data_IF_676638749837
#
_entry.id   IF_676638749837
#
_cell.length_a   1.000
_cell.length_b   1.000
_cell.length_c   1.000
_cell.angle_alpha   90.00
_cell.angle_beta   90.00
_cell.angle_gamma   90.00
#
_symmetry.space_group_name_H-M   'P 1'
#
loop_
_entity.id
_entity.type
_entity.pdbx_description
1 polymer ?
#
# COMPACT_ATOMS: atom_id res chain seq x y z
N UNK A 1 -18.44 38.69 81.14
CA UNK A 1 -18.85 37.43 80.45
C UNK A 1 -18.13 37.02 79.17
N UNK A 2 -17.45 36.00 79.45
CA UNK A 2 -16.28 35.28 78.46
C UNK A 2 -17.48 34.02 78.02
N UNK A 3 -16.96 34.03 76.62
CA UNK A 3 -17.54 32.84 75.81
C UNK A 3 -16.36 31.93 75.77
N UNK A 4 -16.57 30.51 75.79
CA UNK A 4 -15.77 29.18 75.98
C UNK A 4 -15.81 29.20 74.26
N UNK A 5 -14.89 28.66 73.87
CA UNK A 5 -14.31 28.05 71.94
C UNK A 5 -14.75 26.61 72.40
N UNK A 6 -15.28 26.36 70.99
CA UNK A 6 -15.80 24.93 70.97
C UNK A 6 -14.75 24.48 69.89
N UNK A 7 -13.86 23.53 70.49
CA UNK A 7 -13.76 22.21 70.07
C UNK A 7 -13.60 21.45 68.35
N UNK A 8 -13.23 21.60 67.32
CA UNK A 8 -13.83 20.77 66.19
C UNK A 8 -12.75 20.01 66.41
N UNK A 9 -13.30 18.61 66.50
CA UNK A 9 -12.37 17.60 65.82
C UNK A 9 -12.38 16.96 64.26
N UNK A 10 -11.02 17.23 63.51
CA UNK A 10 -10.89 17.19 62.48
C UNK A 10 -10.95 15.39 62.95
N UNK A 11 -11.62 14.60 62.24
CA UNK A 11 -11.27 13.06 61.94
C UNK A 11 -10.50 13.12 60.54
N UNK A 12 -9.11 12.65 60.62
CA UNK A 12 -8.61 11.97 59.24
C UNK A 12 -9.08 11.05 58.52
N UNK A 13 -9.56 11.46 57.58
CA UNK A 13 -9.98 9.75 57.04
C UNK A 13 -8.85 9.51 55.84
N UNK A 14 -8.33 8.53 56.26
CA UNK A 14 -7.25 7.86 55.29
C UNK A 14 -7.76 7.34 54.26
N UNK A 15 -8.07 7.86 53.43
CA UNK A 15 -8.10 6.70 52.17
C UNK A 15 -6.94 5.98 51.90
N UNK A 16 -7.06 4.82 51.32
CA UNK A 16 -6.19 3.32 51.24
C UNK A 16 -6.32 3.18 49.58
N UNK A 17 -5.45 4.20 49.32
CA UNK A 17 -5.37 3.71 47.11
C UNK A 17 -4.89 2.58 47.05
N UNK A 18 -5.53 1.71 47.03
CA UNK A 18 -5.90 0.19 46.37
C UNK A 18 -5.00 0.50 45.05
N UNK A 19 -3.43 0.17 45.03
CA UNK A 19 -2.55 0.10 43.59
C UNK A 19 -3.25 -0.86 42.68
N UNK A 20 -4.04 -0.54 41.85
CA UNK A 20 -4.72 -2.01 40.79
C UNK A 20 -2.94 -1.78 39.81
N UNK A 21 -2.41 -2.88 40.71
CA UNK A 21 -1.66 -3.67 39.57
C UNK A 21 -2.15 -3.57 37.97
N UNK A 22 -1.37 -3.28 37.55
CA UNK A 22 -1.87 -3.71 35.54
C UNK A 22 -1.74 -5.30 35.85
N UNK A 23 -2.84 -5.99 35.51
CA UNK A 23 -2.85 -7.49 35.04
C UNK A 23 -2.25 -7.11 33.02
N UNK A 24 -1.46 -7.89 33.58
CA UNK A 24 -0.26 -8.28 32.18
C UNK A 24 -1.14 -9.55 31.27
N UNK A 25 -1.91 -8.75 31.05
CA UNK A 25 -2.47 -9.79 29.58
C UNK A 25 -1.72 -10.36 28.50
N UNK A 26 -0.53 -11.18 28.64
CA UNK A 26 0.06 -11.42 27.84
C UNK A 26 -0.29 -12.71 27.31
N UNK A 27 -1.83 -12.71 26.92
CA UNK A 27 -2.14 -13.73 25.82
C UNK A 27 -1.14 -13.58 24.40
N UNK A 28 -0.28 -14.10 23.68
CA UNK A 28 0.01 -14.06 22.52
C UNK A 28 -0.78 -14.13 21.55
N UNK A 29 -0.58 -12.30 21.19
CA UNK A 29 -2.12 -12.14 19.97
C UNK A 29 -1.36 -13.33 19.12
N UNK A 30 -2.85 -13.56 18.44
CA UNK A 30 -3.12 -14.65 17.34
C UNK A 30 -1.91 -13.87 16.10
N UNK A 31 -0.94 -15.18 15.33
CA UNK A 31 0.25 -14.47 14.51
C UNK A 31 -0.52 -14.66 13.20
N UNK A 32 -0.77 -13.71 12.52
CA UNK A 32 -1.32 -13.71 10.99
C UNK A 32 -0.91 -15.23 10.20
N UNK A 33 -1.47 -15.87 9.66
CA UNK A 33 -0.99 -17.00 8.46
C UNK A 33 0.24 -16.38 7.56
N UNK A 34 0.10 -15.23 7.04
CA UNK A 34 0.93 -14.99 5.93
C UNK A 34 1.66 -13.20 6.66
N UNK A 35 2.25 -12.55 6.01
CA UNK A 35 2.58 -10.93 5.81
C UNK A 35 1.83 -10.40 4.86
N UNK A 36 0.32 -9.86 4.63
CA UNK A 36 0.14 -9.17 3.77
C UNK A 36 -0.36 -7.99 3.36
N UNK A 37 0.20 -7.22 2.61
CA UNK A 37 0.40 -6.07 2.49
C UNK A 37 -0.91 -5.14 1.44
N UNK A 38 -0.91 -4.08 1.12
CA UNK A 38 -0.85 -3.52 -0.18
C UNK A 38 -0.43 -2.24 -0.81
N UNK A 39 -0.48 -2.17 -2.44
CA UNK A 39 0.03 -1.37 -2.97
C UNK A 39 -0.63 0.08 -2.60
N UNK A 40 -0.02 1.24 -2.46
CA UNK A 40 -0.48 2.46 -1.98
C UNK A 40 -0.55 3.57 -3.09
N UNK A 41 -1.36 4.01 -3.88
CA UNK A 41 -1.19 4.81 -4.87
C UNK A 41 -1.51 6.17 -4.22
N UNK A 42 -0.99 7.24 -4.42
CA UNK A 42 -0.27 8.82 -3.85
C UNK A 42 -1.15 9.65 -5.13
N UNK A 43 -2.53 9.40 -5.22
CA UNK A 43 -3.04 9.99 -6.26
C UNK A 43 -3.89 11.42 -6.10
N UNK A 44 -4.00 11.00 -4.93
CA UNK A 44 -5.27 11.00 -4.52
C UNK A 44 -5.43 12.62 -3.42
N UNK A 45 -4.00 13.20 -3.31
CA UNK A 45 -3.49 14.49 -2.94
C UNK A 45 -3.35 15.92 -4.01
N UNK A 46 -2.90 17.01 -3.74
CA UNK A 46 -2.44 17.61 -4.95
C UNK A 46 -4.00 18.59 -5.10
N UNK A 47 -3.46 19.37 -6.21
CA UNK A 47 -4.15 20.24 -6.94
C UNK A 47 -4.66 19.88 -8.17
N UNK A 48 -6.15 19.67 -8.48
CA UNK A 48 -6.75 18.87 -10.22
C UNK A 48 -6.48 20.33 -11.52
N UNK A 49 -5.59 19.82 -12.36
CA UNK A 49 -5.46 20.51 -13.23
C UNK A 49 -6.73 21.75 -13.88
N UNK A 50 -8.04 21.25 -13.61
CA UNK A 50 -8.94 21.88 -14.18
C UNK A 50 -9.47 22.64 -12.76
N UNK A 51 -8.90 22.65 -11.79
CA UNK A 51 -9.77 23.37 -10.91
C UNK A 51 -9.97 25.37 -11.02
N UNK A 52 -9.25 25.78 -12.47
CA UNK A 52 -9.30 27.13 -11.96
C UNK A 52 -10.64 26.96 -13.55
N UNK A 53 -10.59 25.67 -13.99
CA UNK A 53 -11.68 25.89 -15.09
C UNK A 53 -13.31 25.02 -15.04
N UNK A 54 -12.84 24.14 -14.33
CA UNK A 54 -14.33 23.40 -14.05
C UNK A 54 -14.26 23.53 -12.52
N UNK A 55 -15.61 24.01 -12.19
CA UNK A 55 -16.56 23.94 -10.77
C UNK A 55 -15.96 22.69 -9.80
N UNK A 56 -16.54 21.75 -10.30
CA UNK A 56 -16.34 20.00 -10.15
C UNK A 56 -14.81 20.14 -9.51
N UNK A 57 -14.06 20.46 -10.05
CA UNK A 57 -12.38 20.09 -9.87
C UNK A 57 -11.29 21.38 -8.59
N UNK A 58 -12.29 22.16 -8.25
CA UNK A 58 -11.88 23.43 -7.44
C UNK A 58 -10.98 22.46 -6.40
N UNK A 59 -12.05 21.33 -5.61
CA UNK A 59 -10.92 21.11 -4.54
C UNK A 59 -11.15 19.50 -4.92
N UNK A 60 -10.89 18.98 -6.04
CA UNK A 60 -10.79 17.72 -6.35
C UNK A 60 -9.14 17.94 -6.21
N UNK A 61 -9.06 16.08 -6.30
CA UNK A 61 -7.54 15.56 -5.68
C UNK A 61 -6.65 15.55 -7.73
N UNK A 62 -5.44 15.22 -7.71
CA UNK A 62 -5.24 15.52 -9.22
C UNK A 62 -5.53 14.48 -10.21
N UNK A 63 -5.71 13.66 -8.97
CA UNK A 63 -6.23 12.08 -9.93
C UNK A 63 -7.60 11.67 -9.88
N UNK A 64 -8.57 12.61 -9.64
CA UNK A 64 -9.83 12.62 -9.66
C UNK A 64 -10.67 12.85 -10.88
N UNK A 65 -11.45 12.38 -11.48
CA UNK A 65 -12.47 12.62 -12.82
C UNK A 65 -13.38 12.29 -12.66
N UNK A 66 -14.07 13.94 -13.17
CA UNK A 66 -15.39 14.01 -13.30
C UNK A 66 -16.41 12.30 -13.28
N UNK A 67 -15.91 11.53 -14.58
CA UNK A 67 -16.38 10.43 -14.49
C UNK A 67 -16.61 9.69 -13.07
N UNK A 68 -15.78 9.74 -12.60
CA UNK A 68 -15.82 9.33 -11.05
C UNK A 68 -16.75 9.51 -10.17
N UNK A 69 -16.86 11.14 -9.97
CA UNK A 69 -17.98 11.97 -9.36
C UNK A 69 -19.64 11.21 -9.96
N UNK A 70 -19.77 10.95 -11.50
CA UNK A 70 -21.04 10.99 -12.11
C UNK A 70 -21.66 9.65 -11.99
N UNK A 71 -20.64 8.68 -12.27
CA UNK A 71 -20.86 7.68 -12.73
C UNK A 71 -20.67 6.18 -11.63
N UNK A 72 -19.56 6.60 -10.72
CA UNK A 72 -18.67 5.60 -10.14
C UNK A 72 -18.84 6.30 -8.56
N UNK A 73 -19.56 7.30 -8.19
CA UNK A 73 -19.54 7.41 -6.73
C UNK A 73 -19.47 6.78 -5.66
N UNK A 74 -20.23 5.68 -6.12
CA UNK A 74 -20.05 4.28 -4.80
C UNK A 74 -18.45 4.18 -4.28
N UNK A 75 -17.64 4.37 -4.99
CA UNK A 75 -15.55 4.50 -5.32
C UNK A 75 -15.30 5.23 -4.23
N UNK A 76 -15.79 6.57 -3.95
CA UNK A 76 -15.41 7.53 -2.91
C UNK A 76 -15.19 6.67 -1.46
N UNK A 77 -14.11 6.77 -1.07
CA UNK A 77 -13.74 6.04 0.36
C UNK A 77 -14.55 6.76 0.90
N UNK A 78 -14.51 6.22 2.41
CA UNK A 78 -15.34 7.06 3.83
C UNK A 78 -14.55 7.76 4.45
N UNK A 79 -13.50 8.76 4.09
CA UNK A 79 -12.65 9.60 4.21
C UNK A 79 -12.95 10.92 3.05
N UNK A 80 -13.78 11.18 1.98
CA UNK A 80 -13.73 11.70 1.07
C UNK A 80 -12.68 11.24 -0.01
N UNK A 81 -12.60 11.82 -1.20
CA UNK A 81 -11.52 11.47 -2.42
C UNK A 81 -10.07 12.20 -2.09
N UNK A 82 -9.98 12.94 -1.49
CA UNK A 82 -8.46 13.41 -0.65
C UNK A 82 -8.03 12.63 0.34
N UNK A 83 -6.89 12.37 0.41
CA UNK A 83 -5.72 11.71 1.66
C UNK A 83 -4.89 12.60 1.89
N UNK A 84 -4.82 13.77 1.60
CA UNK A 84 -3.48 14.53 2.17
C UNK A 84 -3.41 14.91 2.89
N UNK A 85 -4.41 14.36 4.57
CA UNK A 85 -3.90 15.14 5.98
C UNK A 85 -3.35 14.13 6.36
N UNK A 86 -3.07 14.40 7.52
CA UNK A 86 -1.96 13.39 8.63
C UNK A 86 -3.13 12.78 9.31
N UNK A 87 -4.19 13.08 9.82
CA UNK A 87 -5.57 12.48 10.48
C UNK A 87 -5.84 11.28 9.68
N UNK A 88 -6.29 11.37 8.39
CA UNK A 88 -6.66 10.87 7.02
C UNK A 88 -5.72 9.40 7.31
N UNK A 89 -4.52 9.43 6.82
CA UNK A 89 -3.65 8.88 7.24
C UNK A 89 -3.30 7.82 8.49
N UNK A 90 -3.44 8.00 9.55
CA UNK A 90 -3.62 7.57 10.67
C UNK A 90 -4.74 6.73 10.74
N UNK A 91 -6.29 7.42 9.82
CA UNK A 91 -7.35 6.52 10.28
C UNK A 91 -7.00 5.49 9.09
N UNK A 92 -6.37 5.25 8.13
CA UNK A 92 -5.93 4.27 7.34
C UNK A 92 -5.49 3.20 8.12
N UNK A 93 -4.25 3.66 8.55
CA UNK A 93 -3.12 2.69 9.48
C UNK A 93 -4.13 2.18 10.43
N UNK A 94 -5.02 2.61 11.28
CA UNK A 94 -5.66 1.85 12.15
C UNK A 94 -6.33 0.98 11.51
N UNK A 95 -7.40 1.59 10.39
CA UNK A 95 -8.46 0.83 9.29
C UNK A 95 -7.38 -0.50 8.98
N UNK A 96 -6.39 -0.36 8.37
CA UNK A 96 -5.79 -1.72 7.43
C UNK A 96 -5.15 -2.38 8.89
N UNK A 97 -4.87 -2.20 10.13
CA UNK A 97 -3.49 -3.04 11.00
C UNK A 97 -4.81 -3.57 11.54
N UNK A 98 -6.19 -3.09 11.86
CA UNK A 98 -6.97 -3.45 12.57
C UNK A 98 -7.27 -4.77 12.11
N UNK A 99 -7.43 -4.39 10.63
CA UNK A 99 -7.86 -5.78 10.35
C UNK A 99 -6.64 -6.78 9.39
N UNK A 100 -5.48 -6.89 9.92
CA UNK A 100 -4.43 -7.28 9.84
C UNK A 100 -3.34 -7.37 8.73
N UNK A 101 -3.63 -6.17 7.88
CA UNK A 101 -2.60 -5.66 6.78
C UNK A 101 -1.34 -5.36 7.37
N UNK A 102 -0.85 -5.69 6.94
CA UNK A 102 1.05 -6.24 7.73
C UNK A 102 1.77 -4.54 7.23
N UNK A 103 1.48 -3.79 5.94
CA UNK A 103 2.03 -3.15 5.05
C UNK A 103 2.04 -2.60 4.19
N UNK A 104 2.09 -1.37 3.95
CA UNK A 104 1.86 -0.48 2.55
C UNK A 104 3.07 -0.42 1.70
N UNK A 105 2.85 -0.58 0.71
CA UNK A 105 4.29 -0.45 -0.49
C UNK A 105 3.50 0.96 -1.18
N UNK A 106 4.59 1.89 -0.89
CA UNK A 106 3.95 3.36 -1.38
C UNK A 106 4.14 3.54 -2.60
N UNK A 107 4.17 4.28 -3.49
CA UNK A 107 3.89 4.38 -4.63
C UNK A 107 5.42 5.33 -4.77
N UNK A 108 6.53 5.30 -5.24
CA UNK A 108 7.35 6.36 -4.86
C UNK A 108 8.04 6.78 -6.89
N UNK A 109 8.07 7.83 -6.64
CA UNK A 109 8.46 8.81 -8.31
C UNK A 109 9.99 9.76 -8.25
N UNK A 110 10.51 9.51 -9.08
CA UNK A 110 11.92 9.78 -9.36
C UNK A 110 11.62 11.08 -10.12
N UNK A 111 12.59 11.91 -9.28
CA UNK A 111 12.89 13.67 -9.49
C UNK A 111 14.30 13.70 -9.82
N UNK A 112 15.30 14.51 -10.19
CA UNK A 112 16.50 14.50 -10.12
C UNK A 112 17.01 15.40 -9.49
N UNK A 113 15.99 16.43 -8.25
CA UNK A 113 16.57 16.70 -7.01
C UNK A 113 15.77 16.50 -6.26
N UNK A 114 16.43 16.38 -4.55
CA UNK A 114 15.93 16.38 -3.35
C UNK A 114 14.03 17.29 -3.32
N UNK A 115 14.65 18.35 -3.63
CA UNK A 115 13.18 19.50 -3.61
C UNK A 115 12.08 19.00 -4.54
N UNK A 116 12.10 18.42 -5.93
CA UNK A 116 11.37 17.78 -6.56
C UNK A 116 11.05 16.80 -6.20
N UNK A 117 11.55 15.81 -5.09
CA UNK A 117 11.24 14.53 -4.77
C UNK A 117 10.55 15.10 -3.89
N UNK A 118 10.47 16.17 -2.55
CA UNK A 118 9.75 16.43 -1.55
C UNK A 118 8.54 17.22 -2.04
N UNK A 119 8.36 18.06 -3.29
CA UNK A 119 7.23 18.93 -3.66
C UNK A 119 6.25 18.03 -4.64
N UNK A 120 6.87 16.55 -5.20
CA UNK A 120 5.58 15.89 -5.39
C UNK A 120 4.58 15.43 -4.82
N UNK A 121 3.03 16.35 -4.76
CA UNK A 121 2.43 15.46 -4.43
C UNK A 121 2.05 14.20 -3.91
N UNK A 122 2.65 13.35 -5.08
CA UNK A 122 2.38 11.99 -5.13
C UNK A 122 2.98 11.32 -3.74
N UNK A 123 3.97 11.97 -3.18
CA UNK A 123 4.62 11.09 -1.82
C UNK A 123 3.90 11.67 -0.49
N UNK A 124 2.91 12.03 -0.79
CA UNK A 124 1.85 13.18 0.58
C UNK A 124 1.92 12.09 1.49
N UNK A 125 1.44 10.72 1.28
CA UNK A 125 0.61 9.54 1.94
C UNK A 125 1.91 8.78 2.52
N UNK A 126 3.02 8.76 1.60
CA UNK A 126 3.88 8.24 2.08
C UNK A 126 4.88 9.20 3.33
N UNK A 127 4.68 10.46 3.40
CA UNK A 127 5.38 11.27 3.92
C UNK A 127 4.62 11.69 5.38
N UNK A 128 3.01 11.41 5.17
CA UNK A 128 3.00 11.54 6.48
C UNK A 128 2.47 10.06 6.83
N UNK A 129 2.67 9.20 6.88
CA UNK A 129 2.76 7.61 7.12
C UNK A 129 4.36 7.81 8.45
N UNK A 130 5.17 7.93 7.48
CA UNK A 130 6.40 7.90 8.49
C UNK A 130 6.68 9.18 9.51
N UNK A 131 5.77 9.94 9.40
CA UNK A 131 5.36 11.18 10.31
C UNK A 131 4.37 10.13 11.46
N UNK A 132 3.88 9.59 11.20
CA UNK A 132 1.87 9.14 12.10
C UNK A 132 2.48 8.29 13.47
N UNK A 133 1.78 8.75 14.31
CA UNK A 133 2.59 8.67 15.69
C UNK A 133 1.75 7.35 16.01
N UNK A 134 1.07 6.70 15.23
CA UNK A 134 0.42 5.56 14.89
C UNK A 134 1.38 4.33 13.83
N UNK A 135 2.45 4.38 13.01
CA UNK A 135 2.56 3.88 12.22
C UNK A 135 3.39 2.97 12.54
N UNK A 136 3.85 2.57 14.39
CA UNK A 136 4.32 1.48 14.56
C UNK A 136 3.47 0.42 14.34
N UNK A 137 2.33 0.09 14.28
CA UNK A 137 0.74 -0.37 14.09
C UNK A 137 1.53 -1.33 12.44
N UNK A 138 2.09 -0.67 11.58
CA UNK A 138 2.35 -1.55 10.54
C UNK A 138 4.20 -1.51 9.76
N UNK A 139 4.25 -1.79 8.92
CA UNK A 139 5.05 -1.86 8.27
C UNK A 139 4.93 -0.73 6.80
N UNK A 140 5.82 -0.41 5.90
CA UNK A 140 6.18 -0.04 4.92
C UNK A 140 7.07 -0.59 4.17
N UNK A 141 7.07 -0.05 2.74
CA UNK A 141 8.18 -0.20 1.76
C UNK A 141 7.76 0.48 0.72
N UNK A 142 9.06 0.73 -0.24
CA UNK A 142 8.85 1.41 -1.62
C UNK A 142 8.49 1.02 -2.89
N UNK A 143 7.02 1.21 -3.72
CA UNK A 143 7.40 0.79 -5.24
C UNK A 143 8.06 1.86 -5.73
N UNK A 144 8.67 1.56 -6.28
CA UNK A 144 9.49 2.78 -7.39
C UNK A 144 8.88 2.65 -9.01
N UNK A 145 8.43 3.85 -9.10
CA UNK A 145 7.25 3.82 -10.04
C UNK A 145 8.24 4.24 -11.06
N UNK A 146 9.28 3.70 -11.87
CA UNK A 146 9.84 4.09 -12.78
C UNK A 146 9.64 3.85 -14.17
N UNK A 147 8.25 4.14 -14.58
CA UNK A 147 7.74 4.30 -15.52
C UNK A 147 7.53 5.61 -16.50
N UNK A 148 7.44 6.03 -17.70
CA UNK A 148 7.28 6.92 -18.68
C UNK A 148 6.96 8.02 -17.58
N UNK A 149 7.84 9.32 -18.02
CA UNK A 149 7.94 10.51 -17.33
C UNK A 149 9.25 10.70 -15.74
N UNK A 150 9.35 9.20 -14.59
CA UNK A 150 9.28 9.04 -13.97
C UNK A 150 10.97 7.72 -13.86
N UNK A 151 11.26 7.50 -15.52
CA UNK A 151 12.13 6.91 -15.60
C UNK A 151 13.49 7.14 -14.88
N UNK A 152 14.07 6.06 -14.50
CA UNK A 152 15.58 6.22 -13.70
C UNK A 152 16.57 5.57 -14.36
N UNK A 153 17.56 6.56 -15.07
CA UNK A 153 18.33 6.32 -16.02
C UNK A 153 19.77 6.22 -15.70
N UNK A 154 20.67 5.49 -15.54
CA UNK A 154 22.52 5.48 -15.67
C UNK A 154 22.86 5.47 -14.00
N UNK A 155 24.10 4.75 -14.18
CA UNK A 155 24.38 4.36 -12.44
C UNK A 155 24.04 6.05 -11.72
N UNK A 156 24.59 6.77 -12.18
CA UNK A 156 24.55 8.30 -11.06
C UNK A 156 23.27 8.91 -10.68
N UNK A 157 21.76 8.17 -11.73
CA UNK A 157 20.60 8.72 -11.26
C UNK A 157 20.19 7.57 -10.59
N UNK A 158 20.67 6.34 -10.73
CA UNK A 158 20.26 5.13 -9.24
C UNK A 158 20.72 5.59 -8.09
N UNK A 159 22.27 6.02 -7.73
CA UNK A 159 22.87 6.39 -6.76
C UNK A 159 21.83 7.35 -6.38
N UNK A 160 21.58 8.67 -6.57
CA UNK A 160 20.56 9.66 -6.04
C UNK A 160 19.69 9.28 -5.63
N UNK A 161 18.81 8.34 -7.01
CA UNK A 161 17.38 8.28 -5.94
C UNK A 161 17.61 7.10 -4.71
N UNK A 162 18.75 6.45 -4.68
CA UNK A 162 18.86 5.36 -3.24
C UNK A 162 19.18 6.36 -2.19
N UNK A 163 20.33 7.73 -2.73
CA UNK A 163 20.11 8.61 -1.56
C UNK A 163 19.15 9.31 -0.96
N UNK A 164 18.15 10.01 -1.81
CA UNK A 164 16.75 9.85 -1.29
C UNK A 164 15.89 8.96 -0.75
N UNK A 165 15.99 7.83 -1.11
CA UNK A 165 15.69 6.44 -0.11
C UNK A 165 16.10 6.32 1.14
N UNK A 166 17.09 6.90 1.29
CA UNK A 166 17.59 6.14 3.07
C UNK A 166 17.34 6.62 3.92
N UNK A 167 16.57 8.00 4.19
CA UNK A 167 15.58 7.95 4.73
C UNK A 167 14.38 7.36 5.35
N UNK A 168 13.96 6.53 4.79
CA UNK A 168 12.78 5.18 4.08
C UNK A 168 13.61 4.55 4.73
N UNK A 169 14.29 4.13 3.64
CA UNK A 169 15.21 2.94 4.69
C UNK A 169 15.93 2.13 5.59
N UNK A 170 15.86 3.45 6.48
CA UNK A 170 16.84 3.40 7.73
C UNK A 170 15.40 3.52 8.97
N UNK A 171 14.27 3.62 8.43
CA UNK A 171 12.89 4.23 9.55
C UNK A 171 12.29 2.47 9.96
N UNK A 172 12.33 2.50 11.52
CA UNK A 172 12.13 1.42 12.16
C UNK A 172 10.95 0.45 11.64
N UNK A 173 10.48 0.55 10.71
CA UNK A 173 8.95 0.16 10.52
C UNK A 173 9.17 0.09 8.64
N UNK A 174 10.14 0.51 7.81
CA UNK A 174 10.53 -0.46 6.85
C UNK A 174 10.68 -1.66 7.36
N UNK A 175 9.58 -2.36 5.38
CA UNK A 175 9.46 -3.56 5.97
C UNK A 175 10.77 -4.37 5.40
N UNK A 176 11.42 -5.03 5.94
CA UNK A 176 12.59 -5.70 5.59
C UNK A 176 12.68 -7.55 5.24
N UNK A 177 13.20 -7.91 3.96
CA UNK A 177 13.12 -9.50 3.72
C UNK A 177 14.50 -9.72 3.96
N UNK A 178 14.95 -11.10 4.58
CA UNK A 178 16.15 -11.60 4.93
C UNK A 178 16.96 -10.17 5.86
N UNK A 179 16.54 -9.66 6.36
CA UNK A 179 17.21 -8.85 7.06
C UNK A 179 17.24 -7.13 6.20
N UNK A 180 17.16 -7.48 5.24
CA UNK A 180 17.29 -5.95 4.07
C UNK A 180 16.22 -5.36 3.90
N UNK A 181 16.47 -4.36 3.86
CA UNK A 181 15.05 -3.28 3.37
C UNK A 181 14.52 -3.77 1.80
N UNK A 182 13.14 -3.47 2.03
CA UNK A 182 12.91 -4.35 0.57
C UNK A 182 12.42 -3.13 -0.17
N UNK A 183 12.94 -3.04 -1.62
CA UNK A 183 12.41 -1.87 -2.56
C UNK A 183 11.97 -2.78 -3.73
N UNK A 184 10.47 -2.19 -3.98
CA UNK A 184 9.91 -3.08 -5.30
C UNK A 184 10.00 -1.92 -6.56
N UNK A 185 10.76 -2.88 -7.44
CA UNK A 185 10.56 -1.94 -8.67
C UNK A 185 9.04 -2.12 -9.75
N UNK A 186 8.63 -1.22 -10.38
CA UNK A 186 7.41 -0.87 -10.79
C UNK A 186 7.79 -1.66 -12.14
N UNK A 187 8.78 -1.10 -13.08
CA UNK A 187 8.91 -1.43 -14.59
C UNK A 187 10.74 -2.04 -14.55
N UNK A 188 10.24 -3.55 -14.01
CA UNK A 188 11.80 -4.40 -14.01
C UNK A 188 12.81 -4.13 -14.77
N UNK A 189 12.17 -3.83 -16.80
CA UNK A 189 13.05 -3.99 -17.93
C UNK A 189 13.97 -2.62 -17.32
N UNK A 190 13.33 -1.68 -16.64
CA UNK A 190 13.91 -0.24 -16.29
C UNK A 190 15.17 -0.86 -15.70
N UNK A 191 15.71 -1.70 -14.84
CA UNK A 191 16.61 -2.34 -13.85
C UNK A 191 17.79 -2.00 -14.36
N UNK A 192 19.55 -1.61 -13.90
CA UNK A 192 20.17 -1.38 -14.34
C UNK A 192 21.09 -2.03 -13.41
N UNK A 193 22.39 -2.94 -14.08
CA UNK A 193 23.06 -4.03 -13.17
C UNK A 193 24.23 -2.93 -12.34
N UNK A 194 24.42 -1.72 -13.28
CA UNK A 194 25.15 -0.72 -12.61
C UNK A 194 24.99 0.16 -12.08
N UNK A 195 23.51 0.52 -12.31
CA UNK A 195 22.71 1.24 -11.38
C UNK A 195 22.14 0.70 -10.07
N UNK A 196 22.13 -0.70 -9.92
CA UNK A 196 21.53 -1.57 -8.43
C UNK A 196 23.07 -1.93 -7.84
N UNK A 197 24.00 -2.20 -8.44
CA UNK A 197 24.96 -1.88 -7.63
C UNK A 197 25.48 -0.55 -6.97
N UNK A 198 25.32 0.34 -7.67
CA UNK A 198 25.08 1.97 -7.04
C UNK A 198 24.01 2.08 -5.32
N UNK A 199 23.14 1.51 -6.13
CA UNK A 199 21.70 1.29 -4.58
C UNK A 199 22.21 0.73 -3.40
N UNK A 200 23.06 -0.37 -3.74
CA UNK A 200 23.95 -1.74 -2.93
C UNK A 200 24.98 -0.78 -2.22
N UNK A 201 25.88 0.10 -3.14
CA UNK A 201 26.65 1.16 -2.38
C UNK A 201 26.48 1.60 -0.98
N UNK A 202 25.36 2.43 -1.54
CA UNK A 202 24.92 3.96 -0.91
C UNK A 202 24.10 3.18 0.30
N UNK A 203 23.33 2.40 0.24
CA UNK A 203 22.90 1.09 0.93
C UNK A 203 24.15 0.71 2.64
N UNK A 204 25.12 0.22 1.74
CA UNK A 204 26.21 0.02 2.53
C UNK A 204 27.04 1.39 3.78
N UNK A 205 26.97 1.94 2.64
CA UNK A 205 27.88 3.67 3.14
C UNK A 205 26.85 3.95 4.15
N UNK A 206 25.45 3.70 4.06
CA UNK A 206 24.27 4.17 5.21
C UNK A 206 24.55 3.39 6.31
N UNK A 207 25.09 1.96 6.71
CA UNK A 207 25.11 0.92 7.28
C UNK A 207 23.96 -0.10 7.37
N UNK A 208 23.36 0.07 6.23
CA UNK A 208 22.60 -1.07 5.93
C UNK A 208 23.07 -2.26 5.65
N UNK A 209 22.57 -3.73 5.54
CA UNK A 209 23.33 -4.48 4.92
C UNK A 209 22.93 -5.23 3.38
N UNK A 210 22.64 -3.84 2.65
CA UNK A 210 21.96 -3.91 1.64
C UNK A 210 20.68 -3.44 1.41
N UNK A 211 19.87 -3.37 0.45
CA UNK A 211 18.07 -3.67 -0.09
C UNK A 211 18.07 -5.06 -1.20
N UNK A 212 16.92 -5.30 -0.84
CA UNK A 212 16.38 -6.42 -1.08
C UNK A 212 15.88 -5.79 -2.37
N UNK A 213 15.60 -5.89 -3.49
CA UNK A 213 15.46 -5.30 -5.10
C UNK A 213 14.14 -6.75 -5.02
N UNK A 214 12.89 -6.02 -5.39
CA UNK A 214 11.48 -6.97 -5.64
C UNK A 214 11.57 -6.84 -7.43
N UNK A 215 11.45 -7.37 -8.06
CA UNK A 215 11.18 -7.29 -10.06
C UNK A 215 9.49 -7.19 -9.91
N UNK A 216 8.75 -6.21 -10.27
CA UNK A 216 7.63 -6.49 -11.62
C UNK A 216 7.49 -6.59 -12.67
N UNK A 217 7.67 -7.92 -12.59
CA UNK A 217 7.56 -8.58 -13.78
C UNK A 217 8.92 -9.22 -14.05
N UNK A 218 9.64 -9.68 -15.32
CA UNK A 218 10.68 -10.23 -16.01
C UNK A 218 11.74 -10.00 -15.08
N UNK A 219 12.67 -9.70 -14.50
CA UNK A 219 13.88 -9.14 -13.62
C UNK A 219 14.63 -10.48 -13.46
N UNK A 220 16.09 -10.49 -14.04
CA UNK A 220 17.23 -11.58 -13.52
C UNK A 220 18.04 -11.20 -12.01
N UNK A 221 18.47 -12.33 -11.89
CA UNK A 221 19.86 -11.96 -10.62
C UNK A 221 20.59 -11.50 -11.11
N UNK A 222 21.01 -11.22 -12.36
CA UNK A 222 22.17 -10.91 -13.08
C UNK A 222 22.11 -9.60 -13.50
N UNK A 223 21.31 -8.84 -12.95
CA UNK A 223 21.12 -7.28 -12.99
C UNK A 223 20.51 -7.23 -11.31
N UNK A 224 21.03 -7.71 -10.81
CA UNK A 224 20.81 -7.18 -9.24
C UNK A 224 19.35 -7.61 -8.30
N UNK A 225 18.22 -7.90 -9.12
CA UNK A 225 17.40 -8.54 -8.38
C UNK A 225 17.15 -9.63 -7.66
N UNK A 226 16.87 -9.12 -6.39
CA UNK A 226 17.00 -10.76 -5.79
C UNK A 226 15.10 -11.37 -5.35
N UNK A 227 14.12 -10.76 -5.93
CA UNK A 227 13.19 -11.35 -5.68
C UNK A 227 12.23 -10.88 -6.35
N UNK A 228 10.90 -11.45 -6.96
CA UNK A 228 9.92 -11.42 -8.14
C UNK A 228 8.72 -10.94 -7.43
N UNK A 229 8.07 -10.18 -7.93
CA UNK A 229 6.47 -9.85 -7.61
C UNK A 229 5.92 -9.19 -9.16
N UNK A 230 4.73 -8.60 -8.82
CA UNK A 230 3.73 -7.62 -9.98
C UNK A 230 3.08 -6.74 -9.55
N UNK A 231 2.44 -5.78 -10.38
CA UNK A 231 2.07 -4.96 -9.78
C UNK A 231 0.45 -5.45 -9.85
N UNK A 232 0.01 -5.50 -10.88
CA UNK A 232 -1.33 -6.22 -11.68
C UNK A 232 -1.26 -6.70 -13.12
N UNK A 233 -1.93 -7.88 -13.32
CA UNK A 233 -2.09 -8.66 -14.57
C UNK A 233 -3.40 -8.55 -15.03
N UNK A 234 -3.39 -7.65 -15.81
CA UNK A 234 -4.83 -7.27 -16.27
C UNK A 234 -4.84 -8.13 -17.94
N UNK A 235 -5.90 -9.40 -18.28
CA UNK A 235 -6.31 -9.71 -19.31
C UNK A 235 -7.28 -8.60 -20.01
N UNK A 236 -6.50 -8.64 -21.22
CA UNK A 236 -7.42 -7.45 -22.32
C UNK A 236 -7.41 -6.44 -21.74
N UNK A 237 -6.35 -5.80 -21.55
CA UNK A 237 -5.54 -4.48 -20.70
C UNK A 237 -6.29 -3.39 -22.37
N UNK A 238 -6.27 -3.47 -23.43
CA UNK A 238 -6.57 -3.45 -24.38
C UNK A 238 -7.69 -3.69 -25.49
N UNK A 239 -8.61 -4.23 -24.71
CA UNK A 239 -9.78 -5.83 -25.32
C UNK A 239 -10.81 -4.93 -25.70
N UNK A 240 -11.10 -3.18 -25.49
CA UNK A 240 -12.35 -3.26 -26.14
C UNK A 240 -13.45 -3.26 -25.07
N UNK A 241 -13.28 -3.08 -24.00
CA UNK A 241 -14.09 -1.89 -22.95
C UNK A 241 -15.10 -3.68 -23.00
N UNK A 242 -15.08 -4.61 -22.62
CA UNK A 242 -15.43 -5.49 -22.38
C UNK A 242 -16.01 -5.87 -21.27
N UNK A 243 -17.30 -6.87 -20.30
CA UNK A 243 -17.08 -7.15 -19.02
C UNK A 243 -16.92 -8.54 -19.15
N UNK A 244 -15.80 -8.62 -18.04
CA UNK A 244 -15.41 -10.22 -17.66
C UNK A 244 -15.50 -10.64 -16.27
N UNK A 245 -15.57 -12.06 -16.06
CA UNK A 245 -15.63 -12.52 -14.53
C UNK A 245 -14.34 -12.17 -13.60
N UNK A 246 -14.79 -12.04 -12.73
CA UNK A 246 -13.48 -11.78 -11.73
C UNK A 246 -12.87 -12.89 -11.53
N UNK A 247 -13.48 -14.36 -11.17
CA UNK A 247 -12.51 -15.15 -11.16
C UNK A 247 -11.58 -15.34 -12.96
N UNK A 248 -11.85 -14.84 -13.74
CA UNK A 248 -10.69 -14.86 -14.70
C UNK A 248 -9.53 -13.89 -14.91
N UNK A 249 -9.36 -12.82 -13.87
CA UNK A 249 -8.44 -12.28 -13.45
C UNK A 249 -7.41 -12.57 -12.55
N UNK A 250 -8.55 -13.42 -11.05
CA UNK A 250 -7.64 -13.78 -10.29
C UNK A 250 -7.14 -15.16 -10.99
N UNK A 251 -7.21 -15.39 -11.82
CA UNK A 251 -6.66 -17.57 -11.93
C UNK A 251 -5.15 -16.14 -12.95
N UNK A 252 -5.54 -15.51 -13.55
CA UNK A 252 -4.65 -14.90 -14.32
C UNK A 252 -2.67 -14.17 -13.19
N UNK A 253 -3.59 -13.83 -12.45
CA UNK A 253 -3.08 -13.47 -11.14
C UNK A 253 -2.27 -15.12 -10.54
N UNK A 254 -3.25 -16.04 -10.07
CA UNK A 254 -2.17 -17.15 -9.68
C UNK A 254 -1.48 -18.03 -10.65
N UNK A 255 -1.68 -18.08 -12.12
CA UNK A 255 -0.58 -18.30 -13.01
C UNK A 255 0.61 -17.64 -13.15
N UNK A 256 0.80 -16.64 -12.23
CA UNK A 256 1.96 -15.83 -12.18
C UNK A 256 2.81 -16.10 -10.84
N UNK A 257 2.28 -16.59 -9.88
CA UNK A 257 2.98 -16.71 -8.61
C UNK A 257 4.04 -18.00 -9.06
N UNK A 258 5.25 -17.41 -8.83
CA UNK A 258 6.01 -18.88 -9.15
C UNK A 258 7.42 -18.09 -8.89
N UNK A 259 8.74 -18.99 -7.90
CA UNK A 259 10.06 -17.90 -7.82
C UNK A 259 10.69 -19.05 -8.35
N UNK A 260 11.83 -18.87 -7.41
CA UNK A 260 13.30 -19.98 -7.55
C UNK A 260 13.62 -19.19 -5.89
N UNK A 261 14.56 -20.15 -5.85
CA UNK A 261 15.43 -19.94 -4.45
C UNK A 261 16.19 -19.24 -4.04
N UNK A 262 16.82 -18.73 -5.61
CA UNK A 262 17.91 -17.39 -5.63
C UNK A 262 16.68 -16.15 -6.02
N UNK A 263 15.69 -16.50 -6.14
CA UNK A 263 14.68 -15.31 -6.25
C UNK A 263 13.44 -15.67 -6.06
N UNK A 264 12.74 -15.64 -4.63
CA UNK A 264 11.30 -15.74 -4.44
C UNK A 264 10.52 -14.86 -4.43
N UNK A 265 9.22 -15.43 -4.68
CA UNK A 265 7.88 -14.93 -5.47
C UNK A 265 7.83 -14.00 -4.09
N UNK A 266 7.08 -12.48 -4.33
CA UNK A 266 5.95 -12.32 -3.02
C UNK A 266 4.58 -11.78 -4.01
N UNK A 267 3.29 -13.14 -4.05
CA UNK A 267 2.77 -12.95 -4.48
C UNK A 267 2.03 -11.69 -4.75
N UNK A 268 1.36 -11.55 -6.18
CA UNK A 268 0.56 -10.19 -6.05
C UNK A 268 -0.88 -11.14 -6.21
N UNK A 269 -1.96 -10.08 -5.65
CA UNK A 269 -3.28 -10.25 -4.84
C UNK A 269 -4.29 -9.52 -5.93
N UNK A 270 -5.27 -9.63 -6.52
CA UNK A 270 -5.99 -8.36 -6.99
C UNK A 270 -7.35 -8.52 -6.24
N UNK A 271 -7.09 -7.19 -5.95
CA UNK A 271 -8.63 -6.56 -5.35
C UNK A 271 -9.62 -5.98 -6.02
N UNK A 272 -9.43 -5.77 -7.01
CA UNK A 272 -10.71 -5.76 -8.08
C UNK A 272 -9.49 -4.85 -9.76
N UNK A 273 -10.33 -4.72 -10.73
CA UNK A 273 -10.09 -3.72 -12.16
C UNK A 273 -11.14 -3.83 -13.11
N UNK A 274 -11.22 -2.59 -12.82
CA UNK A 274 -12.15 -1.57 -13.63
C UNK A 274 -11.51 0.31 -13.76
N UNK A 275 -11.37 0.04 -15.43
CA UNK A 275 -10.18 1.39 -15.14
C UNK A 275 -11.22 2.16 -15.98
N UNK A 276 -12.74 1.82 -16.78
CA UNK A 276 -13.69 2.62 -17.36
C UNK A 276 -13.64 4.26 -16.92
N UNK A 277 -13.52 4.86 -15.26
CA UNK A 277 -13.37 5.87 -15.31
C UNK A 277 -12.14 6.93 -15.98
N UNK A 278 -11.08 6.25 -16.10
CA UNK A 278 -10.00 7.11 -16.16
C UNK A 278 -10.07 6.44 -18.39
N UNK A 279 -10.76 5.78 -19.08
CA UNK A 279 -10.42 4.87 -20.40
C UNK A 279 -11.72 6.09 -21.16
N UNK A 280 -11.36 5.89 -22.70
CA UNK A 280 -12.02 6.49 -23.50
C UNK A 280 -12.06 8.19 -23.65
N UNK A 281 -12.65 8.60 -24.63
CA UNK A 281 -13.16 10.23 -24.38
C UNK A 281 -13.63 10.81 -23.56
N UNK A 282 -14.38 10.22 -22.49
CA UNK A 282 -15.24 10.53 -21.16
C UNK A 282 -14.43 10.19 -20.48
N UNK A 283 -12.84 9.63 -20.48
CA UNK A 283 -12.73 8.89 -19.09
C UNK A 283 -11.19 10.43 -18.86
N UNK A 284 -11.41 11.17 -18.77
CA UNK A 284 -10.59 12.42 -18.87
C UNK A 284 -9.72 12.25 -17.18
N UNK A 285 -8.73 11.39 -17.31
CA UNK A 285 -8.35 11.81 -16.33
C UNK A 285 -7.10 13.09 -16.42
N UNK A 286 -6.49 13.53 -17.56
CA UNK A 286 -6.00 14.39 -18.14
C UNK A 286 -6.56 15.94 -18.65
N UNK A 287 -7.56 16.19 -19.03
CA UNK A 287 -8.39 16.59 -19.55
C UNK A 287 -8.24 17.04 -21.48
N UNK A 288 -8.96 16.25 -22.01
CA UNK A 288 -8.63 16.00 -23.34
C UNK A 288 -8.06 14.75 -24.28
N UNK A 289 -8.92 13.85 -23.40
CA UNK A 289 -9.06 12.30 -23.38
C UNK A 289 -7.53 11.59 -23.19
N UNK A 290 -7.64 10.88 -22.11
CA UNK A 290 -6.31 9.69 -21.09
C UNK A 290 -5.92 9.44 -22.90
N UNK A 291 -6.20 9.01 -23.65
CA UNK A 291 -5.83 8.23 -24.74
C UNK A 291 -6.01 6.94 -24.25
N UNK A 292 -6.03 6.64 -23.22
CA UNK A 292 -6.03 5.15 -23.05
C UNK A 292 -7.18 4.23 -23.83
N UNK A 293 -7.42 3.52 -24.26
CA UNK A 293 -7.86 2.21 -24.73
C UNK A 293 -8.88 1.64 -23.76
N UNK A 294 -10.31 1.59 -24.34
CA UNK A 294 -10.75 1.10 -23.16
C UNK A 294 -10.83 -0.99 -22.83
N UNK A 295 -10.34 -1.42 -21.91
CA UNK A 295 -9.83 -2.62 -21.55
C UNK A 295 -10.98 -3.53 -21.30
N UNK A 296 -10.82 -4.28 -20.51
CA UNK A 296 -11.55 -5.67 -19.99
C UNK A 296 -11.52 -4.59 -18.70
N UNK A 297 -13.01 -4.50 -18.22
CA UNK A 297 -13.48 -4.98 -16.44
C UNK A 297 -14.18 -5.70 -15.61
N UNK A 298 -14.28 -5.92 -14.90
CA UNK A 298 -14.38 -7.51 -13.84
C UNK A 298 -15.45 -6.76 -12.69
N UNK A 299 -16.51 -6.64 -12.95
CA UNK A 299 -17.55 -5.82 -12.15
C UNK A 299 -18.08 -7.11 -10.75
N UNK A 300 -17.67 -8.01 -11.23
CA UNK A 300 -18.98 -9.00 -10.08
C UNK A 300 -17.74 -9.93 -8.77
N UNK A 301 -16.86 -9.35 -8.75
CA UNK A 301 -15.99 -9.24 -7.80
C UNK A 301 -17.31 -9.36 -6.27
N UNK A 302 -16.47 -10.08 -5.54
CA UNK A 302 -16.83 -10.28 -4.08
C UNK A 302 -16.15 -10.46 -3.37
N UNK A 303 -16.50 -10.13 -1.40
CA UNK A 303 -15.90 -10.44 -0.40
C UNK A 303 -15.19 -11.87 -0.50
N UNK A 304 -16.19 -12.88 -0.87
CA UNK A 304 -15.47 -14.23 -0.80
C UNK A 304 -14.92 -14.77 -1.80
N UNK A 305 -14.88 -14.22 -3.08
CA UNK A 305 -13.92 -14.72 -4.39
C UNK A 305 -12.69 -13.93 -3.95
N UNK A 306 -12.50 -12.62 -2.93
CA UNK A 306 -11.70 -12.29 -2.55
C UNK A 306 -10.79 -12.55 -1.79
N UNK A 307 -11.27 -13.31 -0.34
CA UNK A 307 -10.82 -14.03 0.21
C UNK A 307 -10.23 -15.54 -0.01
N UNK A 308 -11.35 -16.42 -1.09
CA UNK A 308 -10.67 -17.17 -1.30
C UNK A 308 -9.45 -16.89 -1.82
N UNK A 309 -9.39 -15.75 -3.06
CA UNK A 309 -7.93 -15.79 -3.52
C UNK A 309 -7.09 -15.72 -2.59
N UNK A 310 -6.91 -14.25 -1.43
CA UNK A 310 -5.91 -14.62 -0.31
C UNK A 310 -5.82 -15.55 0.40
N UNK A 311 -6.35 -17.07 0.51
CA UNK A 311 -6.38 -17.93 1.07
C UNK A 311 -5.50 -19.08 -0.07
N UNK A 312 -5.77 -19.07 -0.78
CA UNK A 312 -4.73 -19.44 -2.50
C UNK A 312 -3.83 -19.34 -2.30
N UNK A 313 -3.35 -17.94 -2.18
CA UNK A 313 -1.77 -17.91 -2.31
C UNK A 313 -1.05 -17.86 -0.85
N UNK A 314 -1.74 -17.96 0.52
CA UNK A 314 -1.28 -18.31 1.96
C UNK A 314 -0.93 -20.05 1.41
N UNK A 315 -1.69 -20.89 0.81
CA UNK A 315 -1.80 -22.30 0.87
C UNK A 315 -0.94 -22.41 -0.37
N UNK A 316 -0.39 -21.80 -1.25
CA UNK A 316 0.39 -22.49 -2.38
C UNK A 316 1.88 -21.46 -1.96
N UNK A 317 2.20 -20.48 -0.34
CA UNK A 317 3.49 -20.40 0.18
C UNK A 317 3.70 -21.33 0.53
N UNK A 318 2.97 -21.82 1.46
CA UNK A 318 2.58 -23.00 2.50
C UNK A 318 3.36 -24.45 1.78
N UNK A 319 2.48 -24.65 0.39
CA UNK A 319 3.00 -25.69 -0.08
C UNK A 319 4.30 -25.66 -1.22
N UNK A 320 5.15 -24.25 -1.40
CA UNK A 320 5.71 -23.27 -1.79
C UNK A 320 6.83 -22.88 -1.28
N UNK A 321 7.61 -23.19 0.01
CA UNK A 321 7.92 -22.53 0.89
C UNK A 321 9.90 -21.95 0.08
N UNK A 322 10.58 -22.79 -1.17
CA UNK A 322 11.50 -22.61 -2.14
C UNK A 322 11.15 -21.44 -2.28
N UNK A 323 9.75 -21.17 -2.89
CA UNK A 323 9.86 -20.42 -4.00
C UNK A 323 9.11 -19.18 -3.46
N UNK A 324 8.84 -19.11 -2.25
CA UNK A 324 8.44 -17.52 -1.31
C UNK A 324 9.27 -17.30 -0.78
N UNK A 325 9.05 -16.31 -0.46
CA UNK A 325 9.86 -15.26 0.81
C UNK A 325 9.75 -16.08 2.07
N UNK A 326 10.97 -16.29 3.28
CA UNK A 326 10.80 -17.05 4.47
C UNK A 326 9.57 -16.03 5.00
N UNK A 327 9.25 -15.16 5.43
CA UNK A 327 8.59 -14.22 5.49
C UNK A 327 6.63 -14.06 5.49
N UNK A 328 6.68 -14.76 4.34
CA UNK A 328 5.31 -15.18 3.98
C UNK A 328 4.59 -13.91 3.61
N UNK A 329 5.56 -13.04 2.62
CA UNK A 329 4.87 -12.21 1.88
C UNK A 329 4.26 -12.12 1.02
N UNK A 330 3.22 -11.33 0.72
CA UNK A 330 2.21 -11.48 -0.32
C UNK A 330 1.72 -9.82 -0.07
N UNK A 331 1.42 -9.08 -1.86
CA UNK A 331 0.74 -8.02 -1.62
C UNK A 331 -0.18 -8.06 -2.38
N UNK A 332 -1.37 -7.24 -2.32
CA UNK A 332 -2.88 -6.81 -2.54
C UNK A 332 -2.33 -5.80 -3.80
N UNK A 333 -3.00 -5.11 -5.06
CA UNK A 333 -3.39 -4.99 -5.55
C UNK A 333 -5.19 -4.25 -5.71
N UNK A 334 -5.60 -2.90 -4.91
CA UNK A 334 -4.37 -2.29 -4.00
C UNK A 334 -5.13 -1.67 -3.14
N UNK A 335 -4.73 -0.51 -2.54
CA UNK A 335 -5.31 -0.21 -1.10
C UNK A 335 -6.17 0.85 -1.71
N UNK A 336 -5.98 1.14 -2.63
CA UNK A 336 -6.68 2.86 -2.87
C UNK A 336 -6.74 3.58 -4.55
N UNK A 337 -6.00 1.96 -5.38
CA UNK A 337 -6.18 2.26 -7.19
C UNK A 337 -7.79 2.47 -6.91
N UNK A 338 -8.29 3.77 -6.71
CA UNK A 338 -9.67 3.63 -6.93
C UNK A 338 -10.42 4.41 -8.66
N UNK A 339 -9.69 4.41 -9.04
CA UNK A 339 -9.43 4.89 -10.72
C UNK A 339 -9.69 3.73 -11.34
N UNK A 340 -8.84 2.90 -10.99
CA UNK A 340 -8.55 1.38 -11.79
C UNK A 340 -9.60 -0.24 -11.13
N UNK A 341 -10.10 0.87 -10.06
CA UNK A 341 -10.86 -0.14 -9.53
C UNK A 341 -10.33 -1.07 -8.56
N UNK A 342 -8.92 -1.04 -8.49
CA UNK A 342 -8.03 -2.00 -7.63
C UNK A 342 -8.30 -1.43 -6.17
N UNK A 343 -8.88 -1.76 -5.52
CA UNK A 343 -8.98 -1.00 -3.93
C UNK A 343 -9.85 -2.01 -2.97
N UNK A 344 -9.39 -2.06 -1.84
CA UNK A 344 -9.72 -3.06 -0.63
C UNK A 344 -10.07 -2.09 0.42
N UNK A 345 -9.38 -0.72 0.40
CA UNK A 345 -9.96 0.47 1.14
C UNK A 345 -11.48 0.53 1.44
N UNK A 346 -12.07 0.75 2.49
CA UNK A 346 -14.09 0.97 2.47
C UNK A 346 -14.02 2.36 1.72
N UNK A 347 -15.17 1.84 1.19
CA UNK A 347 -15.61 3.32 -0.16
C UNK A 347 -17.24 3.07 0.36
N UNK A 348 -18.06 4.17 -0.34
CA UNK A 348 -19.68 4.60 0.00
C UNK A 348 -20.38 3.16 -0.83
N UNK A 349 -20.02 2.58 -1.73
CA UNK A 349 -20.17 1.08 -2.06
C UNK A 349 -19.80 -0.40 -1.29
N UNK A 350 -18.85 0.07 -0.38
CA UNK A 350 -18.68 -0.81 1.15
C UNK A 350 -18.38 -0.42 2.15
N UNK A 351 -19.27 0.63 2.77
CA UNK A 351 -19.14 1.16 4.10
C UNK A 351 -18.99 0.38 4.96
N UNK A 352 -19.26 -1.38 4.97
CA UNK A 352 -19.22 -1.96 6.26
C UNK A 352 -17.19 -2.43 5.98
N UNK A 353 -16.49 -2.33 4.91
CA UNK A 353 -15.15 -2.72 5.39
C UNK A 353 -15.38 -4.08 5.39
N UNK A 354 -16.31 -5.13 4.13
CA UNK A 354 -16.25 -6.30 3.51
C UNK A 354 -15.33 -7.35 3.37
N UNK A 355 -14.19 -6.47 2.62
CA UNK A 355 -13.22 -7.09 1.73
C UNK A 355 -12.32 -6.79 2.87
N UNK A 356 -11.92 -6.04 3.89
CA UNK A 356 -11.11 -6.18 4.76
C UNK A 356 -11.65 -7.01 5.76
N UNK A 357 -12.86 -7.24 6.12
CA UNK A 357 -13.15 -8.26 7.16
C UNK A 357 -12.85 -9.54 6.67
N UNK A 358 -13.15 -9.78 5.20
CA UNK A 358 -12.64 -11.08 4.75
C UNK A 358 -11.60 -11.62 4.47
N UNK A 359 -10.28 -10.47 4.45
CA UNK A 359 -8.76 -10.39 4.55
C UNK A 359 -8.63 -11.09 6.02
N UNK A 360 -8.71 -10.57 6.93
CA UNK A 360 -8.88 -10.68 8.20
C UNK A 360 -9.56 -12.25 9.10
N UNK A 361 -10.55 -12.50 8.42
CA UNK A 361 -10.85 -13.80 8.86
C UNK A 361 -10.12 -14.68 7.92
N UNK A 362 -9.57 -14.54 7.14
CA UNK A 362 -7.86 -15.37 6.15
C UNK A 362 -7.26 -15.50 7.25
N UNK A 363 -6.89 -14.00 7.55
CA UNK A 363 -5.18 -13.73 8.33
C UNK A 363 -5.13 -14.64 9.37
N UNK A 364 -6.73 -14.59 10.16
CA UNK A 364 -6.64 -14.95 11.95
C UNK A 364 -8.24 -16.11 11.63
N UNK A 365 -8.02 -17.63 11.09
CA UNK A 365 -9.07 -18.26 11.70
C UNK A 365 -9.19 -18.68 12.32
N UNK A 366 -10.53 -18.72 13.36
CA UNK A 366 -10.80 -18.95 14.45
C UNK A 366 -10.54 -20.10 15.39
N UNK A 367 -10.67 -21.31 13.93
CA UNK A 367 -10.24 -22.40 14.71
C UNK A 367 -8.93 -23.17 14.60
N UNK A 368 -7.51 -22.33 14.39
CA UNK A 368 -6.44 -22.68 14.84
C UNK A 368 -5.70 -22.82 16.10
#
# INVERSE_FOLDING_TARGET
MKPSPLLARIGACTMALAALTPAAFTADAPKPRAQVGAYYFDGWAGRHRLADKEPWAKNAPTHLSKRMLDEFADREPLWGWRDDSLEIVQRQIDLAADHGLAFFAFCWYWHDTQKAVDDDEKHTGLNFFVKAPNNGRMKFCLLVANHAGFVIKGAENWRKAAQFWMPYLKHKQHLTVGGKPLVIIFDARGGEKDGFAAVQDEARKAGLPGVALAACGPGGTDIGYTHTTRYNIVPGYTGGGEEHKFQEIVEAHERAWGGRPEQPCIPCLIGGWDCRPWEGPAGDLFGGGSGKLPGWYFPDRTPEQFAAHVNRAIEWMEKHPEQATAERLAVIYAWNEFGEGGYIAPTKGDPEAKYLKALRAVLFPKDR
#
